data_IF_786138462337
#
_entry.id   IF_786138462337
#
_cell.length_a   1.000
_cell.length_b   1.000
_cell.length_c   1.000
_cell.angle_alpha   90.00
_cell.angle_beta   90.00
_cell.angle_gamma   90.00
#
_symmetry.space_group_name_H-M   'P 1'
#
loop_
_entity.id
_entity.type
_entity.pdbx_description
1 polymer ?
#
# COMPACT_ATOMS: atom_id res chain seq x y z
N UNK A 1 -24.89 26.20 -32.15
CA UNK A 1 -23.14 26.30 -31.58
C UNK A 1 -23.33 26.90 -29.94
N UNK A 2 -23.74 25.78 -29.06
CA UNK A 2 -23.92 26.13 -27.58
C UNK A 2 -22.34 25.60 -26.64
N UNK A 3 -21.89 26.04 -26.13
CA UNK A 3 -20.94 25.75 -25.33
C UNK A 3 -21.05 25.51 -24.53
N UNK A 4 -20.91 24.27 -23.94
CA UNK A 4 -21.54 23.71 -22.54
C UNK A 4 -20.32 23.68 -21.37
N UNK A 5 -20.54 24.95 -20.59
CA UNK A 5 -19.56 25.03 -19.75
C UNK A 5 -19.21 24.01 -18.43
N UNK A 6 -18.06 23.05 -18.54
CA UNK A 6 -17.84 22.18 -17.35
C UNK A 6 -17.16 22.56 -16.57
N UNK A 7 -18.26 22.78 -15.50
CA UNK A 7 -18.26 23.40 -13.93
C UNK A 7 -17.25 22.71 -12.94
N UNK A 8 -15.93 22.78 -13.14
CA UNK A 8 -15.16 22.08 -12.45
C UNK A 8 -15.27 21.81 -11.04
N UNK A 9 -16.19 20.99 -10.11
CA UNK A 9 -16.07 20.92 -9.24
C UNK A 9 -14.56 21.10 -8.42
N UNK A 10 -14.29 21.63 -7.74
CA UNK A 10 -13.18 21.52 -7.01
C UNK A 10 -13.83 20.65 -5.56
N UNK A 11 -12.93 19.64 -5.51
CA UNK A 11 -12.98 18.82 -4.21
C UNK A 11 -12.06 19.05 -3.25
N UNK A 12 -12.97 19.99 -2.50
CA UNK A 12 -12.66 20.75 -0.87
C UNK A 12 -12.35 19.39 -0.34
N UNK A 13 -11.41 19.20 0.21
CA UNK A 13 -10.75 18.26 1.21
C UNK A 13 -12.03 18.30 2.39
N UNK A 14 -13.34 17.23 2.47
CA UNK A 14 -13.97 17.05 3.79
C UNK A 14 -13.47 17.02 4.83
N UNK A 15 -13.45 18.34 5.66
CA UNK A 15 -13.16 18.27 6.98
C UNK A 15 -13.95 16.88 7.99
N UNK A 16 -13.37 16.03 8.20
CA UNK A 16 -14.53 14.82 8.39
C UNK A 16 -15.15 15.37 9.92
N UNK A 17 -16.01 15.41 10.02
CA UNK A 17 -16.76 15.55 11.52
C UNK A 17 -17.76 14.06 12.01
N UNK A 18 -17.19 13.96 13.29
CA UNK A 18 -17.34 12.66 13.58
C UNK A 18 -18.34 12.95 14.69
N UNK A 19 -20.00 12.30 14.22
CA UNK A 19 -21.17 12.74 15.05
C UNK A 19 -21.12 12.07 16.62
N UNK A 20 -21.62 12.88 17.76
CA UNK A 20 -22.27 12.52 18.87
C UNK A 20 -21.31 12.22 20.00
N UNK A 21 -20.13 13.06 20.30
CA UNK A 21 -19.27 13.02 21.95
C UNK A 21 -19.22 13.65 22.58
N UNK A 22 -19.87 14.40 22.82
CA UNK A 22 -20.02 16.00 24.27
C UNK A 22 -21.64 16.27 24.69
N UNK A 23 -21.55 16.05 25.61
CA UNK A 23 -23.03 16.56 26.81
C UNK A 23 -22.46 17.88 27.14
N UNK A 24 -21.14 17.88 27.62
CA UNK A 24 -21.15 19.30 27.94
C UNK A 24 -19.15 19.49 28.01
N UNK A 25 -18.53 21.05 27.78
CA UNK A 25 -17.47 21.38 27.47
C UNK A 25 -17.14 21.95 28.80
N UNK A 26 -15.71 22.32 30.24
CA UNK A 26 -14.79 22.44 28.73
C UNK A 26 -13.50 21.60 28.95
N UNK A 27 -12.71 21.06 28.24
CA UNK A 27 -11.67 21.23 27.75
C UNK A 27 -10.96 20.05 26.48
N UNK A 28 -11.32 20.45 25.84
CA UNK A 28 -10.86 19.80 24.33
C UNK A 28 -9.32 19.58 24.93
N UNK A 29 -9.10 18.16 24.43
CA UNK A 29 -7.28 18.34 25.08
C UNK A 29 -7.17 17.12 24.01
N UNK A 30 -6.22 16.53 23.26
CA UNK A 30 -5.80 15.57 22.19
C UNK A 30 -5.75 14.34 22.93
N UNK A 31 -5.65 13.85 24.07
CA UNK A 31 -5.56 12.88 24.86
C UNK A 31 -6.77 11.67 25.57
N UNK A 32 -7.95 13.02 24.89
CA UNK A 32 -9.20 12.31 25.29
C UNK A 32 -9.46 11.74 24.17
N UNK A 33 -10.01 9.97 24.68
CA UNK A 33 -10.60 9.00 23.87
C UNK A 33 -11.41 9.50 22.45
N UNK A 34 -12.27 10.01 22.82
CA UNK A 34 -13.03 11.31 22.02
C UNK A 34 -11.93 11.65 20.93
N UNK A 35 -11.12 12.42 21.43
CA UNK A 35 -10.20 12.88 20.57
C UNK A 35 -9.19 12.03 20.21
N UNK A 36 -8.81 10.88 20.25
CA UNK A 36 -8.12 9.51 19.91
C UNK A 36 -8.98 8.88 18.53
N UNK A 37 -9.94 8.90 18.96
CA UNK A 37 -10.52 8.26 18.09
C UNK A 37 -11.15 9.03 16.60
N UNK A 38 -11.30 10.37 16.96
CA UNK A 38 -11.66 11.35 15.49
C UNK A 38 -10.16 10.85 14.97
N UNK A 39 -8.84 11.21 15.43
CA UNK A 39 -7.89 11.34 14.99
C UNK A 39 -7.59 9.97 13.77
N UNK A 40 -7.72 9.12 14.70
CA UNK A 40 -7.94 7.62 13.80
C UNK A 40 -8.99 7.44 12.51
N UNK A 41 -10.04 8.06 13.03
CA UNK A 41 -11.39 7.55 12.16
C UNK A 41 -10.40 8.57 10.79
N UNK A 42 -9.96 10.15 11.06
CA UNK A 42 -9.50 10.96 10.22
C UNK A 42 -8.12 10.25 9.02
N UNK A 43 -7.56 9.56 9.95
CA UNK A 43 -6.44 8.85 8.90
C UNK A 43 -7.25 7.31 8.11
N UNK A 44 -7.78 7.17 8.66
CA UNK A 44 -9.10 5.81 7.54
C UNK A 44 -9.36 6.78 6.49
N UNK A 45 -10.40 7.50 6.74
CA UNK A 45 -11.29 8.30 5.70
C UNK A 45 -10.07 8.89 4.41
N UNK A 46 -9.30 9.84 4.99
CA UNK A 46 -7.85 10.09 4.09
C UNK A 46 -7.10 9.09 3.34
N UNK A 47 -7.21 7.73 3.84
CA UNK A 47 -7.06 6.76 2.92
C UNK A 47 -7.74 6.13 1.99
N UNK A 48 -8.90 5.88 2.91
CA UNK A 48 -10.30 5.21 1.71
C UNK A 48 -10.28 6.20 0.92
N UNK A 49 -10.39 7.54 0.79
CA UNK A 49 -10.82 8.52 -0.02
C UNK A 49 -9.40 8.36 -1.44
N UNK A 50 -8.32 8.06 -1.16
CA UNK A 50 -7.24 7.49 -2.15
C UNK A 50 -7.52 6.29 -2.30
N UNK A 51 -8.16 5.35 -1.90
CA UNK A 51 -8.08 3.91 -2.37
C UNK A 51 -9.63 4.46 -3.72
N UNK A 52 -10.67 4.88 -2.74
CA UNK A 52 -11.59 4.97 -3.76
C UNK A 52 -10.89 5.98 -5.46
N UNK A 53 -10.13 6.75 -4.68
CA UNK A 53 -9.61 7.32 -6.36
C UNK A 53 -9.03 6.46 -6.88
N UNK A 54 -8.38 5.92 -6.90
CA UNK A 54 -7.10 5.10 -7.70
C UNK A 54 -7.91 3.51 -7.72
N UNK A 55 -9.13 3.48 -7.20
CA UNK A 55 -9.77 2.04 -7.54
C UNK A 55 -10.70 2.75 -8.79
N UNK A 56 -11.36 3.80 -8.93
CA UNK A 56 -12.12 4.15 -10.05
C UNK A 56 -10.84 4.65 -11.37
N UNK A 57 -9.79 4.79 -11.26
CA UNK A 57 -8.79 4.81 -12.09
C UNK A 57 -8.42 3.80 -13.00
N UNK A 58 -7.49 3.14 -12.20
CA UNK A 58 -6.82 1.61 -12.42
C UNK A 58 -7.05 0.33 -12.20
N UNK A 59 -8.65 0.30 -12.17
CA UNK A 59 -9.31 -0.95 -11.06
C UNK A 59 -8.44 -2.43 -11.47
N UNK A 60 -8.32 -2.72 -12.87
CA UNK A 60 -7.41 -3.60 -13.54
C UNK A 60 -6.14 -3.70 -13.04
N UNK A 61 -5.24 -2.94 -13.30
CA UNK A 61 -4.09 -2.52 -13.03
C UNK A 61 -3.25 -2.74 -11.78
N UNK A 62 -3.84 -2.20 -10.57
CA UNK A 62 -3.47 -1.88 -9.36
C UNK A 62 -4.28 -2.96 -8.21
N UNK A 63 -5.47 -3.41 -8.71
CA UNK A 63 -6.54 -4.00 -7.78
C UNK A 63 -6.91 -5.11 -8.64
N UNK A 64 -6.40 -5.48 -9.66
CA UNK A 64 -6.72 -6.99 -9.99
C UNK A 64 -8.41 -7.28 -10.24
N UNK A 65 -9.14 -6.50 -10.37
CA UNK A 65 -10.47 -6.89 -10.28
C UNK A 65 -11.23 -7.42 -9.26
N UNK A 66 -9.99 -7.16 -8.14
CA UNK A 66 -10.40 -7.45 -6.83
C UNK A 66 -11.50 -6.64 -6.75
N UNK A 67 -13.09 -7.08 -5.67
CA UNK A 67 -13.72 -6.10 -5.28
C UNK A 67 -13.08 -4.77 -3.92
N UNK A 68 -13.78 -3.75 -4.72
CA UNK A 68 -13.03 -2.10 -3.52
C UNK A 68 -13.23 -2.56 -2.36
N UNK A 69 -14.50 -3.53 -2.20
CA UNK A 69 -15.02 -3.84 -0.42
C UNK A 69 -14.36 -4.76 0.46
N UNK A 70 -13.49 -5.57 -0.59
CA UNK A 70 -12.35 -6.64 -0.08
C UNK A 70 -11.08 -5.21 0.74
N UNK A 71 -10.64 -4.46 -0.02
CA UNK A 71 -9.39 -3.69 0.50
C UNK A 71 -10.19 -2.71 1.60
N UNK A 72 -11.42 -1.62 1.45
CA UNK A 72 -11.84 -1.37 2.49
C UNK A 72 -11.38 -1.92 3.91
N UNK A 73 -12.26 -3.23 3.61
CA UNK A 73 -12.32 -4.12 4.86
C UNK A 73 -10.95 -4.14 5.15
N UNK A 74 -9.86 -4.56 4.58
CA UNK A 74 -8.61 -4.67 5.02
C UNK A 74 -8.09 -3.57 5.12
N UNK A 75 -8.57 -2.47 5.12
CA UNK A 75 -8.31 -0.94 5.17
C UNK A 75 -8.43 -0.82 6.81
N UNK A 76 -9.78 -1.15 7.13
CA UNK A 76 -10.29 -0.95 8.50
C UNK A 76 -9.65 -2.13 9.35
N UNK A 77 -9.12 -2.95 8.93
CA UNK A 77 -8.45 -3.85 9.99
C UNK A 77 -7.13 -4.07 10.47
N UNK A 78 -6.74 -2.74 9.66
CA UNK A 78 -5.25 -2.47 10.13
C UNK A 78 -5.29 -1.91 11.48
N UNK A 79 -4.36 -2.16 12.33
CA UNK A 79 -4.73 -1.67 14.12
C UNK A 79 -3.55 0.32 13.83
N UNK A 80 -4.64 1.03 14.27
CA UNK A 80 -4.12 2.34 14.35
C UNK A 80 -3.96 2.94 16.29
N UNK A 81 -2.85 2.64 16.53
CA UNK A 81 -2.84 2.73 17.98
C UNK A 81 -1.81 4.19 18.21
N UNK A 82 -2.28 5.38 19.14
CA UNK A 82 -1.96 6.73 19.69
C UNK A 82 -1.34 6.28 20.78
N UNK A 83 -0.06 6.77 21.17
CA UNK A 83 0.74 6.76 22.34
C UNK A 83 1.37 8.55 22.71
N UNK A 84 1.70 8.50 24.21
CA UNK A 84 2.28 9.79 24.32
C UNK A 84 1.52 11.20 23.70
N UNK A 85 0.28 11.48 23.30
CA UNK A 85 -0.75 12.13 23.45
C UNK A 85 -0.38 13.84 23.82
N UNK A 86 0.05 14.49 23.60
CA UNK A 86 0.27 16.23 24.15
C UNK A 86 -0.41 17.03 23.61
N UNK A 87 -1.12 17.60 24.22
CA UNK A 87 -2.05 18.92 24.11
C UNK A 87 -0.83 20.10 24.33
N UNK A 88 -0.39 20.47 23.03
CA UNK A 88 0.06 22.01 22.86
C UNK A 88 -0.99 23.04 23.44
N UNK A 89 -0.24 24.15 23.71
CA UNK A 89 -0.89 25.43 24.19
C UNK A 89 -1.71 25.86 23.45
N UNK A 90 -3.08 26.23 23.46
CA UNK A 90 -4.20 26.55 22.81
C UNK A 90 -3.49 27.84 22.53
N UNK A 91 -4.04 28.00 20.73
CA UNK A 91 -3.64 29.44 20.22
C UNK A 91 -4.35 30.38 20.82
N UNK A 92 -4.11 31.81 21.13
CA UNK A 92 -4.75 32.33 21.50
C UNK A 92 -6.38 33.32 20.47
N UNK A 93 -6.00 32.83 19.51
CA UNK A 93 -6.66 33.46 18.21
C UNK A 93 -7.94 32.75 18.57
N UNK A 94 -8.09 31.60 18.73
CA UNK A 94 -8.93 30.21 18.42
C UNK A 94 -9.09 29.34 19.34
N UNK A 95 -9.76 29.90 20.84
CA UNK A 95 -9.91 29.16 21.95
C UNK A 95 -10.67 27.88 21.85
N UNK A 96 -11.31 27.53 20.68
CA UNK A 96 -11.65 25.64 20.40
C UNK A 96 -10.89 25.01 19.42
N UNK A 97 -9.58 25.73 18.82
CA UNK A 97 -8.62 24.81 18.41
C UNK A 97 -7.32 24.33 19.65
N UNK A 98 -6.83 23.00 19.25
CA UNK A 98 -5.48 22.40 19.93
C UNK A 98 -4.74 21.96 19.03
N UNK A 99 -3.73 22.01 18.76
CA UNK A 99 -2.79 21.30 18.89
C UNK A 99 -1.98 20.50 19.36
N UNK A 100 -2.14 19.43 18.47
CA UNK A 100 -1.74 17.55 18.93
C UNK A 100 -0.36 17.29 18.92
N UNK A 101 0.41 16.66 19.48
CA UNK A 101 1.31 15.70 18.95
C UNK A 101 1.13 14.11 19.78
N UNK A 102 1.42 13.51 18.80
CA UNK A 102 1.40 12.28 19.48
C UNK A 102 2.54 10.67 18.82
N UNK A 103 2.83 10.01 19.48
CA UNK A 103 3.30 8.62 18.64
C UNK A 103 2.14 8.03 18.22
N UNK A 104 2.32 7.59 16.83
CA UNK A 104 1.27 7.17 15.96
C UNK A 104 2.28 5.50 15.48
N UNK A 105 1.28 4.00 16.14
CA UNK A 105 1.93 2.95 15.24
C UNK A 105 0.66 1.99 14.92
N UNK A 106 1.12 1.61 13.49
CA UNK A 106 0.10 0.99 12.64
C UNK A 106 0.87 -0.13 12.80
N UNK A 107 -0.07 -1.62 12.71
CA UNK A 107 0.18 -3.18 13.08
C UNK A 107 0.46 -3.22 11.44
N UNK A 108 1.07 -3.99 11.24
CA UNK A 108 1.81 -4.76 9.41
C UNK A 108 0.56 -6.30 9.46
N UNK A 109 -0.14 -6.04 8.44
CA UNK A 109 -0.67 -7.01 8.60
C UNK A 109 0.08 -8.59 7.95
N UNK A 110 -0.10 -9.27 8.99
CA UNK A 110 0.53 -10.34 8.66
C UNK A 110 1.11 -11.05 6.89
N UNK A 111 -0.44 -11.09 6.60
CA UNK A 111 0.12 -11.68 5.27
C UNK A 111 1.08 -10.61 4.13
N UNK A 112 0.70 -9.26 4.34
CA UNK A 112 2.20 -8.67 3.64
C UNK A 112 3.61 -8.83 3.86
N UNK A 113 3.83 -9.55 5.29
CA UNK A 113 5.74 -9.91 4.95
C UNK A 113 5.79 -10.91 3.92
N UNK A 114 4.84 -11.93 3.43
CA UNK A 114 5.29 -12.40 2.55
C UNK A 114 5.44 -11.63 0.87
N UNK A 115 4.91 -10.47 0.87
CA UNK A 115 5.05 -9.73 -0.36
C UNK A 115 5.63 -8.75 -0.10
N UNK A 116 6.30 -8.37 1.22
CA UNK A 116 7.76 -7.53 1.34
C UNK A 116 8.70 -8.10 1.04
N UNK A 117 9.03 -9.48 1.29
CA UNK A 117 9.71 -10.23 0.60
C UNK A 117 10.14 -10.96 -1.07
N UNK A 118 9.05 -10.65 -1.24
CA UNK A 118 8.97 -10.29 -3.04
C UNK A 118 9.10 -9.24 -3.50
N UNK A 119 8.93 -8.18 -3.21
CA UNK A 119 9.01 -6.74 -3.34
C UNK A 119 9.02 -5.50 -1.97
N UNK A 120 10.75 -5.03 -1.95
CA UNK A 120 11.31 -5.22 -0.88
C UNK A 120 10.82 -3.54 -1.01
N UNK A 121 10.81 -3.46 -2.06
CA UNK A 121 10.62 -1.44 -1.53
C UNK A 121 8.93 -0.93 -1.26
N UNK A 122 8.31 -2.17 -0.76
CA UNK A 122 6.96 -2.11 -0.45
C UNK A 122 7.32 -1.83 1.34
N UNK A 123 8.53 -1.79 1.74
CA UNK A 123 8.46 -1.26 3.04
C UNK A 123 8.63 0.10 3.03
N UNK A 124 9.72 0.89 2.23
CA UNK A 124 9.79 2.36 1.86
C UNK A 124 8.43 2.73 1.75
N UNK A 125 7.48 2.47 1.10
CA UNK A 125 6.32 2.53 0.94
C UNK A 125 5.69 2.93 1.90
N UNK A 126 5.38 1.87 3.19
CA UNK A 126 4.46 2.07 4.15
C UNK A 126 5.58 2.92 5.32
N UNK A 127 6.60 2.83 5.03
CA UNK A 127 7.55 3.59 6.42
C UNK A 127 7.81 5.33 5.94
N UNK A 128 7.03 5.94 5.18
CA UNK A 128 7.17 6.99 4.53
C UNK A 128 7.61 8.00 5.68
N UNK A 129 8.23 9.33 5.36
CA UNK A 129 7.99 10.70 6.29
C UNK A 129 8.86 10.10 7.93
N UNK A 130 9.86 9.21 8.03
CA UNK A 130 10.50 9.24 8.91
C UNK A 130 9.79 7.99 10.31
N UNK A 131 8.76 7.08 9.68
CA UNK A 131 8.54 6.01 10.11
C UNK A 131 9.47 5.04 10.13
N UNK A 132 9.38 4.23 11.33
CA UNK A 132 10.29 2.99 11.84
C UNK A 132 9.85 1.84 12.01
N UNK A 133 10.04 0.89 11.23
CA UNK A 133 9.39 -0.54 11.22
C UNK A 133 10.08 -1.26 12.34
N UNK A 134 9.32 -1.50 13.17
CA UNK A 134 9.81 -2.25 14.62
C UNK A 134 9.21 -3.26 15.51
N UNK A 135 9.20 -4.38 15.74
CA UNK A 135 8.37 -5.74 16.24
C UNK A 135 6.87 -5.51 15.87
N UNK A 136 6.53 -5.95 14.02
CA UNK A 136 5.36 -6.10 13.27
C UNK A 136 4.92 -4.71 13.43
N UNK A 137 5.44 -3.31 13.35
CA UNK A 137 4.65 -2.04 13.58
C UNK A 137 5.36 -0.96 12.51
N UNK A 138 4.52 -0.23 12.25
CA UNK A 138 5.20 1.27 11.78
C UNK A 138 5.15 2.40 12.74
N UNK A 139 5.79 3.15 13.58
CA UNK A 139 6.01 3.93 13.78
C UNK A 139 6.28 5.01 13.35
N UNK A 140 5.65 6.33 13.92
CA UNK A 140 6.24 7.52 13.54
C UNK A 140 5.86 8.49 14.93
N UNK A 141 7.10 9.35 15.73
CA UNK A 141 7.07 10.00 16.29
C UNK A 141 6.49 11.29 15.85
N UNK A 142 6.34 11.97 16.92
CA UNK A 142 5.66 13.82 17.20
C UNK A 142 4.97 14.01 15.70
N UNK A 143 3.96 13.16 15.56
CA UNK A 143 2.48 13.13 14.39
C UNK A 143 1.87 14.69 14.88
N UNK A 144 1.76 16.01 14.42
CA UNK A 144 1.43 16.84 14.71
C UNK A 144 0.31 16.94 13.81
N UNK A 145 -0.52 17.41 14.47
CA UNK A 145 -2.58 17.19 14.22
C UNK A 145 -3.20 18.30 14.76
N UNK A 146 -4.45 19.01 14.34
CA UNK A 146 -5.16 20.09 14.72
C UNK A 146 -6.58 18.99 15.56
N UNK A 147 -7.22 19.43 16.09
CA UNK A 147 -8.56 18.95 16.40
C UNK A 147 -9.28 20.39 16.86
N UNK A 148 -10.92 20.27 16.37
CA UNK A 148 -11.40 21.74 16.64
C UNK A 148 -12.72 21.38 17.18
N UNK A 149 -13.84 21.45 18.26
CA UNK A 149 -14.90 21.11 18.17
C UNK A 149 -15.89 21.75 16.73
N UNK A 150 -16.63 21.26 15.87
CA UNK A 150 -17.76 21.79 15.00
C UNK A 150 -18.39 22.47 15.17
N UNK A 151 -19.41 23.47 14.09
CA UNK A 151 -20.39 24.32 14.77
C UNK A 151 -21.23 23.52 15.42
N UNK A 152 -21.68 22.56 15.62
CA UNK A 152 -22.54 21.52 16.37
C UNK A 152 -22.29 21.45 18.00
N UNK A 153 -21.05 21.45 18.03
CA UNK A 153 -19.96 21.47 19.63
C UNK A 153 -20.20 20.44 20.10
N UNK A 154 -20.50 19.36 19.26
CA UNK A 154 -20.79 17.65 19.44
C UNK A 154 -19.52 16.75 18.92
N UNK A 155 -18.95 17.56 17.41
CA UNK A 155 -18.07 16.54 16.65
C UNK A 155 -17.13 17.28 16.85
N UNK A 156 -15.96 16.24 16.99
CA UNK A 156 -14.56 17.07 16.70
C UNK A 156 -14.23 16.71 14.90
N UNK A 157 -13.18 17.86 14.60
CA UNK A 157 -13.06 18.03 13.21
C UNK A 157 -11.57 17.79 13.66
N UNK A 158 -10.51 16.85 12.68
CA UNK A 158 -9.07 16.82 12.70
C UNK A 158 -8.93 17.49 11.40
N UNK A 159 -7.86 18.29 11.58
CA UNK A 159 -7.16 18.90 10.13
C UNK A 159 -5.67 18.39 10.56
N UNK A 160 -4.75 18.45 9.60
CA UNK A 160 -3.59 18.03 9.39
C UNK A 160 -2.72 19.64 9.57
N UNK A 161 -1.82 19.44 10.74
CA UNK A 161 -1.21 20.69 10.86
C UNK A 161 0.20 20.57 9.52
N UNK A 162 0.64 19.42 8.99
CA UNK A 162 1.19 19.23 7.72
C UNK A 162 0.89 18.11 7.13
N UNK A 163 0.96 18.36 5.89
CA UNK A 163 0.46 17.43 5.18
C UNK A 163 0.50 15.92 5.72
N UNK A 164 -0.45 14.97 6.25
CA UNK A 164 -0.16 14.09 7.08
C UNK A 164 -0.31 12.85 6.11
N UNK A 165 -0.03 13.04 4.86
CA UNK A 165 -0.04 11.92 3.80
C UNK A 165 0.58 10.79 3.53
N UNK A 166 1.95 10.78 4.74
CA UNK A 166 2.32 9.55 5.14
C UNK A 166 1.49 8.36 5.56
N UNK A 167 0.37 8.90 6.77
CA UNK A 167 0.22 7.84 7.47
C UNK A 167 -1.16 7.34 6.77
N UNK A 168 -1.92 7.78 5.95
CA UNK A 168 -3.08 7.74 5.12
C UNK A 168 -2.70 7.33 3.76
N UNK A 169 -1.06 6.96 3.56
CA UNK A 169 -0.56 6.24 2.15
C UNK A 169 -0.27 5.19 2.79
N UNK A 170 0.38 5.07 3.92
CA UNK A 170 0.70 3.32 4.69
C UNK A 170 0.03 2.77 4.72
N UNK A 171 -1.41 3.51 5.22
CA UNK A 171 -2.59 1.95 5.74
C UNK A 171 -3.09 1.68 3.96
N UNK A 172 -3.01 3.10 3.33
CA UNK A 172 -3.58 2.38 1.58
C UNK A 172 -2.84 1.83 0.95
N UNK A 173 -1.26 1.57 1.12
CA UNK A 173 -0.18 0.46 0.48
C UNK A 173 -0.32 -0.45 1.11
N UNK A 174 -0.42 -0.68 2.84
CA UNK A 174 -0.88 -2.01 3.18
C UNK A 174 -1.77 -2.74 3.17
N UNK A 175 -2.93 -1.78 2.76
CA UNK A 175 -3.82 -2.57 2.38
C UNK A 175 -4.06 -3.21 0.93
N UNK A 176 -4.02 -2.05 0.18
CA UNK A 176 -3.82 -2.49 -1.58
C UNK A 176 -3.04 -4.21 -1.55
N UNK A 177 -1.45 -3.43 -0.70
CA UNK A 177 -0.53 -4.93 -1.03
C UNK A 177 -0.67 -6.01 -0.39
N UNK A 178 -1.79 -6.04 0.89
CA UNK A 178 -1.87 -6.94 1.20
C UNK A 178 -3.15 -7.84 0.72
N UNK A 179 -4.03 -7.41 -0.10
CA UNK A 179 -5.65 -8.30 -0.53
C UNK A 179 -4.71 -8.45 -2.34
N UNK A 180 -3.83 -7.78 -2.54
CA UNK A 180 -3.28 -7.96 -4.44
C UNK A 180 -2.46 -8.69 -4.21
N UNK A 181 -1.88 -8.93 -2.82
CA UNK A 181 -0.62 -10.08 -2.84
C UNK A 181 -0.17 -10.73 -3.70
N UNK A 182 -0.69 -11.99 -3.51
CA UNK A 182 -0.54 -12.89 -4.08
C UNK A 182 -1.11 -13.22 -5.58
N UNK A 183 -1.62 -11.93 -6.43
CA UNK A 183 -1.86 -11.87 -7.59
C UNK A 183 -0.67 -11.02 -8.40
N UNK A 184 0.37 -10.27 -6.93
CA UNK A 184 1.32 -9.01 -7.81
C UNK A 184 2.64 -10.23 -7.98
N UNK A 185 2.54 -11.34 -6.75
CA UNK A 185 3.28 -12.21 -6.56
C UNK A 185 3.40 -13.34 -8.11
N UNK A 186 1.84 -13.76 -8.22
CA UNK A 186 2.07 -14.56 -9.19
C UNK A 186 1.90 -14.31 -11.05
N UNK A 187 2.22 -12.64 -10.79
CA UNK A 187 2.19 -11.87 -12.24
C UNK A 187 4.03 -11.59 -12.27
N UNK A 188 4.54 -11.23 -11.26
CA UNK A 188 6.30 -11.52 -11.29
C UNK A 188 6.72 -12.78 -12.03
N UNK A 189 6.36 -13.73 -10.84
CA UNK A 189 6.42 -15.20 -11.58
C UNK A 189 6.52 -15.58 -12.56
N UNK A 190 5.25 -15.37 -13.29
CA UNK A 190 4.63 -15.56 -14.80
C UNK A 190 5.58 -14.79 -15.52
N UNK A 191 6.00 -13.19 -15.45
CA UNK A 191 6.94 -13.01 -15.81
C UNK A 191 8.18 -13.29 -16.36
N UNK A 192 9.11 -13.75 -14.43
CA UNK A 192 10.36 -14.66 -14.67
C UNK A 192 9.95 -15.88 -15.78
N UNK A 193 8.76 -16.75 -15.84
CA UNK A 193 8.97 -17.86 -16.37
C UNK A 193 8.84 -17.48 -18.17
N UNK A 194 8.27 -16.66 -19.14
CA UNK A 194 8.48 -16.38 -19.39
C UNK A 194 9.39 -15.60 -20.59
N UNK A 195 10.60 -14.85 -19.59
CA UNK A 195 11.35 -14.72 -20.18
C UNK A 195 12.69 -15.67 -20.15
N UNK A 196 12.14 -16.90 -19.15
CA UNK A 196 12.75 -18.33 -19.10
C UNK A 196 13.00 -18.52 -20.55
N UNK A 197 11.69 -19.23 -20.46
CA UNK A 197 11.33 -19.44 -21.93
C UNK A 197 11.65 -18.75 -23.47
N UNK A 198 11.70 -17.77 -23.57
CA UNK A 198 12.11 -16.92 -24.45
C UNK A 198 13.83 -17.26 -24.51
N UNK A 199 14.19 -17.25 -23.26
CA UNK A 199 15.77 -17.51 -23.46
C UNK A 199 16.13 -19.03 -23.46
N UNK A 200 15.53 -19.51 -23.27
CA UNK A 200 15.45 -21.56 -23.50
C UNK A 200 15.36 -21.72 -25.07
N UNK A 201 14.20 -20.82 -25.94
CA UNK A 201 13.88 -21.06 -26.98
C UNK A 201 15.13 -20.29 -27.85
N UNK A 202 15.90 -19.88 -27.58
CA UNK A 202 16.90 -18.40 -28.56
C UNK A 202 17.89 -19.40 -27.91
N UNK A 203 18.36 -20.56 -27.12
CA UNK A 203 19.41 -20.71 -26.80
C UNK A 203 19.15 -22.20 -27.93
N UNK A 204 18.52 -22.82 -27.77
CA UNK A 204 18.01 -23.86 -28.60
C UNK A 204 18.07 -24.35 -29.94
N UNK A 205 17.60 -23.16 -30.28
CA UNK A 205 17.90 -22.53 -31.65
C UNK A 205 19.26 -22.27 -31.83
N UNK A 206 19.93 -21.64 -32.00
CA UNK A 206 21.64 -21.18 -31.52
C UNK A 206 22.28 -23.01 -31.35
N UNK A 207 22.12 -23.55 -30.38
CA UNK A 207 22.68 -24.95 -30.70
C UNK A 207 22.20 -26.18 -31.82
N UNK A 208 20.72 -26.00 -32.06
CA UNK A 208 20.25 -26.55 -33.56
C UNK A 208 21.02 -25.55 -34.77
N UNK A 209 21.07 -24.66 -34.67
CA UNK A 209 22.21 -24.03 -36.12
C UNK A 209 23.67 -24.44 -35.84
N UNK A 210 24.10 -24.91 -35.05
CA UNK A 210 25.25 -25.46 -34.57
C UNK A 210 25.32 -26.99 -35.35
N UNK A 211 24.65 -27.47 -34.66
CA UNK A 211 24.66 -29.01 -34.70
C UNK A 211 24.29 -29.11 -36.16
N UNK A 212 23.32 -28.33 -36.80
CA UNK A 212 22.87 -28.29 -38.37
C UNK A 212 24.31 -28.04 -39.21
N UNK A 213 25.18 -27.22 -38.98
CA UNK A 213 26.27 -26.51 -39.51
C UNK A 213 27.46 -27.58 -39.45
N UNK A 214 27.36 -28.36 -38.62
CA UNK A 214 28.56 -29.69 -38.50
C UNK A 214 28.78 -30.39 -39.48
N UNK A 215 29.57 -30.76 -40.57
CA UNK A 215 29.91 -31.79 -41.31
C UNK A 215 29.51 -33.01 -40.54
N UNK A 216 28.80 -33.94 -41.97
CA UNK A 216 28.18 -34.90 -41.60
C UNK A 216 29.07 -36.13 -40.78
N UNK A 217 30.15 -36.32 -41.08
CA UNK A 217 31.37 -37.28 -40.39
C UNK A 217 31.05 -37.10 -38.71
N UNK A 218 31.02 -35.37 -38.57
CA UNK A 218 31.38 -35.09 -37.12
C UNK A 218 29.61 -35.09 -36.46
N UNK A 219 28.44 -34.86 -37.44
CA UNK A 219 27.55 -35.33 -36.44
C UNK A 219 27.13 -36.74 -36.16
N UNK A 220 27.36 -37.70 -37.42
CA UNK A 220 27.86 -39.40 -37.16
C UNK A 220 27.93 -39.36 -35.88
N UNK A 221 29.44 -39.08 -35.38
CA UNK A 221 30.31 -39.03 -34.45
C UNK A 221 29.62 -38.81 -33.08
N UNK A 222 29.39 -37.34 -33.23
CA UNK A 222 29.01 -37.19 -31.85
C UNK A 222 27.28 -37.74 -31.21
N UNK A 223 26.68 -38.15 -32.25
CA UNK A 223 25.22 -37.98 -32.23
C UNK A 223 24.49 -39.06 -30.87
N UNK A 224 25.54 -39.88 -30.58
CA UNK A 224 25.16 -41.01 -29.23
C UNK A 224 25.35 -39.74 -27.84
N UNK A 225 26.02 -39.18 -28.07
CA UNK A 225 26.73 -38.25 -26.94
C UNK A 225 25.78 -36.94 -26.73
N UNK A 226 24.98 -36.56 -28.24
CA UNK A 226 24.14 -34.98 -28.36
C UNK A 226 22.12 -36.30 -27.59
N UNK A 227 22.16 -37.13 -27.94
CA UNK A 227 21.32 -37.92 -27.66
C UNK A 227 20.93 -38.40 -25.72
N UNK A 228 22.15 -38.76 -25.55
CA UNK A 228 22.68 -38.73 -24.04
C UNK A 228 22.62 -38.02 -23.20
N UNK A 229 23.11 -36.23 -23.87
CA UNK A 229 22.79 -35.20 -22.78
C UNK A 229 21.51 -34.87 -22.73
N UNK A 230 20.43 -34.72 -24.42
CA UNK A 230 19.59 -34.45 -24.19
C UNK A 230 18.30 -34.94 -23.30
N UNK A 231 18.42 -36.60 -22.86
CA UNK A 231 18.33 -37.29 -22.10
C UNK A 231 18.16 -36.56 -21.05
N UNK A 232 19.61 -36.79 -20.45
CA UNK A 232 19.93 -35.96 -19.20
C UNK A 232 19.31 -34.11 -18.62
N UNK A 233 19.35 -34.03 -19.66
CA UNK A 233 18.94 -32.40 -19.61
C UNK A 233 16.96 -32.35 -19.34
N UNK A 234 16.38 -33.36 -20.02
CA UNK A 234 14.88 -33.87 -20.06
C UNK A 234 14.69 -34.48 -18.46
N UNK A 235 15.46 -35.34 -17.99
CA UNK A 235 15.23 -35.76 -16.73
C UNK A 235 15.38 -34.73 -15.42
N UNK A 236 16.18 -34.23 -15.50
CA UNK A 236 16.44 -32.93 -14.88
C UNK A 236 15.83 -32.45 -14.24
N UNK A 237 14.67 -32.03 -15.91
CA UNK A 237 13.69 -30.99 -15.48
C UNK A 237 12.74 -31.73 -15.16
N UNK A 238 12.32 -33.01 -15.32
CA UNK A 238 10.95 -33.88 -14.20
C UNK A 238 11.30 -33.91 -12.69
N UNK A 239 12.00 -33.30 -11.99
CA UNK A 239 12.61 -33.86 -10.84
C UNK A 239 12.64 -32.31 -10.10
N UNK A 240 12.33 -31.26 -10.56
CA UNK A 240 12.50 -29.77 -10.46
C UNK A 240 10.80 -29.74 -10.22
#
# INVERSE_FOLDING_TARGET
MFRKVVTLLFLLSPAVSYAGLFDSSPNLKCGNDNAVTAAKEWIYNEALGRLQQDYIKEPSTLFFDIPQTQYEQQLRAIPIQFSDVITQNPQPENANLRICSATVAMGIPQPLFKVIKDFPDTLFYISQGNGQVINNTVTWKEVNYNIQLADNNKDIVVTSVQKIDKLAWSIYVMARMTVSGDNLIKKKNNSLIEIAAKKFKSRDRELNQVWNSLPASARTALKQEQRAWGDKKRAAVRQT
#
